data_IF_589350286258
#
_entry.id   IF_589350286258
#
_cell.length_a   1.000
_cell.length_b   1.000
_cell.length_c   1.000
_cell.angle_alpha   90.00
_cell.angle_beta   90.00
_cell.angle_gamma   90.00
#
_symmetry.space_group_name_H-M   'P 1'
#
loop_
_entity.id
_entity.type
_entity.pdbx_description
1 polymer ?
#
# COMPACT_ATOMS: atom_id res chain seq x y z
N UNK A 1 -12.65 2.67 -22.45
CA UNK A 1 -12.42 4.14 -21.88
C UNK A 1 -11.24 3.63 -20.18
N UNK A 2 -9.83 4.02 -20.98
CA UNK A 2 -9.05 4.00 -19.73
C UNK A 2 -9.32 4.37 -18.07
N UNK A 3 -9.59 3.53 -17.18
CA UNK A 3 -9.75 4.52 -16.19
C UNK A 3 -8.49 5.46 -15.34
N UNK A 4 -8.93 6.69 -15.87
CA UNK A 4 -8.07 7.48 -14.74
C UNK A 4 -8.24 7.63 -13.66
N UNK A 5 -7.41 8.71 -12.79
CA UNK A 5 -7.91 9.32 -11.53
C UNK A 5 -7.67 8.08 -10.01
N UNK A 6 -6.81 8.28 -9.53
CA UNK A 6 -6.42 8.15 -8.06
C UNK A 6 -7.59 8.52 -6.60
N UNK A 7 -8.03 9.21 -7.29
CA UNK A 7 -9.38 10.28 -6.25
C UNK A 7 -10.11 9.73 -6.73
N UNK A 8 -11.51 9.86 -5.94
CA UNK A 8 -13.28 9.14 -6.42
C UNK A 8 -14.03 9.92 -5.31
N UNK A 9 -14.91 10.57 -6.06
CA UNK A 9 -15.67 10.81 -5.03
C UNK A 9 -17.02 9.26 -5.07
N UNK A 10 -17.63 9.23 -3.41
CA UNK A 10 -18.43 8.38 -3.27
C UNK A 10 -19.48 9.12 -3.05
N UNK A 11 -20.93 8.52 -3.34
CA UNK A 11 -22.25 9.32 -3.18
C UNK A 11 -22.92 7.97 -3.04
N UNK A 12 -23.81 8.14 -1.52
CA UNK A 12 -24.47 7.09 -1.30
C UNK A 12 -25.58 7.65 -1.82
N UNK A 13 -26.12 8.21 -1.30
CA UNK A 13 -27.84 9.04 -2.39
C UNK A 13 -27.66 10.66 -2.39
N UNK A 14 -28.69 11.07 -2.96
CA UNK A 14 -28.57 12.67 -3.23
C UNK A 14 -28.71 13.76 -2.09
N UNK A 15 -28.50 13.00 -0.76
CA UNK A 15 -28.66 13.96 0.54
C UNK A 15 -27.64 14.04 1.67
N UNK A 16 -26.86 12.44 1.49
CA UNK A 16 -25.58 12.13 2.46
C UNK A 16 -24.57 13.14 2.11
N UNK A 17 -23.48 13.43 2.73
CA UNK A 17 -21.87 13.61 2.98
C UNK A 17 -21.81 12.96 1.85
N UNK A 18 -20.89 13.51 1.24
CA UNK A 18 -19.95 12.45 0.23
C UNK A 18 -18.59 11.68 1.05
N UNK A 19 -18.50 10.56 0.48
CA UNK A 19 -16.91 10.26 0.82
C UNK A 19 -16.01 10.42 -0.33
N UNK A 20 -14.63 10.50 -0.16
CA UNK A 20 -13.69 10.56 -0.80
C UNK A 20 -12.87 9.42 -0.81
N UNK A 21 -12.05 8.63 -1.86
CA UNK A 21 -11.70 7.43 -1.95
C UNK A 21 -9.72 7.79 -2.57
N UNK A 22 -9.62 7.97 -1.94
CA UNK A 22 -7.66 7.89 -2.95
C UNK A 22 -7.20 6.44 -2.70
N UNK A 23 -6.60 6.47 -3.74
CA UNK A 23 -5.41 5.73 -3.53
C UNK A 23 -4.04 6.25 -3.81
N UNK A 24 -3.67 5.70 -2.80
CA UNK A 24 -2.21 5.82 -2.05
C UNK A 24 -0.65 5.11 -3.08
N UNK A 25 0.67 5.08 -2.19
CA UNK A 25 1.38 4.14 -2.78
C UNK A 25 2.18 4.75 -1.58
N UNK A 26 3.15 3.74 -1.14
CA UNK A 26 4.35 3.00 -0.19
C UNK A 26 5.45 3.82 -0.51
N UNK A 27 5.43 4.84 -1.51
CA UNK A 27 6.88 5.65 -1.95
C UNK A 27 6.91 7.24 -1.39
N UNK A 28 8.10 7.37 -0.81
CA UNK A 28 8.29 8.70 -1.02
C UNK A 28 9.44 9.36 -1.66
N UNK A 29 8.65 9.16 -3.00
CA UNK A 29 9.41 9.62 -4.30
C UNK A 29 8.86 11.60 -4.39
N UNK A 30 9.61 12.57 -5.16
CA UNK A 30 9.42 13.65 -5.12
C UNK A 30 7.80 14.00 -5.28
N UNK A 31 7.33 13.35 -6.43
CA UNK A 31 5.78 13.54 -6.81
C UNK A 31 5.26 12.86 -5.53
N UNK A 32 5.18 12.29 -4.64
CA UNK A 32 4.11 12.24 -3.41
C UNK A 32 3.89 13.83 -2.79
N UNK A 33 4.88 14.13 -2.41
CA UNK A 33 4.53 15.84 -2.13
C UNK A 33 3.40 16.47 -3.06
N UNK A 34 3.39 16.25 -4.49
CA UNK A 34 2.34 17.03 -5.23
C UNK A 34 0.51 16.71 -4.71
N UNK A 35 0.82 15.02 -4.64
CA UNK A 35 -0.31 14.65 -4.85
C UNK A 35 -1.24 14.90 -3.16
N UNK A 36 -0.13 14.86 -2.43
CA UNK A 36 -0.45 15.80 -1.07
C UNK A 36 -1.40 16.74 -0.92
N UNK A 37 -0.64 17.53 -1.31
CA UNK A 37 -1.01 19.15 -1.60
C UNK A 37 -2.41 19.16 -2.53
N UNK A 38 -2.63 18.12 -3.71
CA UNK A 38 -3.40 17.83 -4.61
C UNK A 38 -4.62 17.34 -3.77
N UNK A 39 -4.73 16.52 -2.66
CA UNK A 39 -5.83 15.98 -2.02
C UNK A 39 -5.89 16.72 -1.15
N UNK A 40 -5.55 17.47 -0.38
CA UNK A 40 -5.52 18.40 0.97
C UNK A 40 -6.71 18.75 1.06
N UNK A 41 -7.15 19.43 0.01
CA UNK A 41 -8.50 20.03 0.26
C UNK A 41 -9.73 19.68 0.47
N UNK A 42 -9.66 17.90 -0.15
CA UNK A 42 -10.81 17.06 -0.05
C UNK A 42 -10.41 16.44 1.44
N UNK A 43 -9.42 16.54 2.23
CA UNK A 43 -9.11 15.73 3.26
C UNK A 43 -9.83 16.89 4.23
N UNK A 44 -9.85 18.61 3.86
CA UNK A 44 -10.29 19.29 4.96
C UNK A 44 -11.56 19.70 4.73
N UNK A 45 -12.29 19.03 3.84
CA UNK A 45 -14.02 18.69 3.89
C UNK A 45 -14.18 18.26 4.62
N UNK A 46 -13.39 16.64 5.07
CA UNK A 46 -14.02 15.63 5.90
C UNK A 46 -13.79 16.03 7.76
N UNK A 47 -14.64 15.02 8.18
CA UNK A 47 -14.25 15.28 9.83
C UNK A 47 -13.79 14.02 10.32
N UNK A 48 -13.56 12.75 9.66
CA UNK A 48 -12.87 11.81 9.33
C UNK A 48 -12.32 11.16 8.51
N UNK A 49 -10.62 10.48 8.69
CA UNK A 49 -9.95 10.31 7.64
C UNK A 49 -9.69 8.23 8.08
N UNK A 50 -9.69 7.66 7.27
CA UNK A 50 -9.56 6.30 7.40
C UNK A 50 -8.34 6.28 6.59
N UNK A 51 -7.49 5.42 7.18
CA UNK A 51 -6.24 4.60 6.21
C UNK A 51 -6.57 3.68 6.41
N UNK A 52 -5.64 2.96 5.12
CA UNK A 52 -5.68 1.08 4.84
C UNK A 52 -5.37 0.58 6.15
N UNK A 53 -4.46 1.25 7.17
CA UNK A 53 -4.09 0.54 8.41
C UNK A 53 -3.88 2.06 9.69
N UNK A 54 -4.23 1.45 10.80
CA UNK A 54 -3.62 2.07 11.62
C UNK A 54 -2.11 2.61 11.99
N UNK A 55 -1.96 3.32 11.25
CA UNK A 55 0.00 3.87 10.86
C UNK A 55 0.92 4.10 12.50
N UNK A 56 -0.11 4.63 13.59
CA UNK A 56 0.40 4.85 15.05
C UNK A 56 0.51 3.53 15.37
N UNK A 57 -0.25 2.36 15.50
CA UNK A 57 -0.20 0.87 15.65
C UNK A 57 0.77 0.58 15.30
N UNK A 58 0.89 0.72 13.74
CA UNK A 58 2.11 0.34 13.15
C UNK A 58 3.53 0.64 13.55
N UNK A 59 4.02 1.53 14.10
CA UNK A 59 5.18 2.31 14.20
C UNK A 59 5.52 1.76 15.29
N UNK A 60 4.58 1.11 16.74
CA UNK A 60 4.39 1.11 17.83
C UNK A 60 4.59 -0.21 18.21
N UNK A 61 3.68 -1.08 17.60
CA UNK A 61 4.04 -2.10 17.62
C UNK A 61 4.93 -3.30 16.44
N UNK A 62 5.52 -3.88 17.09
CA UNK A 62 6.27 -3.91 15.97
C UNK A 62 5.74 -5.51 15.42
N UNK A 63 6.10 -5.96 14.35
CA UNK A 63 5.19 -6.69 13.34
C UNK A 63 5.63 -8.41 13.62
N UNK A 64 4.88 -9.46 14.34
CA UNK A 64 5.57 -10.49 15.05
C UNK A 64 5.05 -11.43 14.49
N UNK A 65 5.49 -11.66 13.57
CA UNK A 65 4.80 -12.23 12.18
C UNK A 65 6.25 -13.31 11.84
N UNK A 66 7.55 -13.44 12.48
CA UNK A 66 8.30 -14.35 12.78
C UNK A 66 7.52 -16.09 13.12
N UNK A 67 7.74 -16.01 11.63
CA UNK A 67 7.62 -17.99 11.65
C UNK A 67 8.79 -18.62 12.64
N UNK A 68 8.60 -19.37 13.30
CA UNK A 68 9.51 -20.10 14.13
C UNK A 68 10.65 -20.56 12.93
N UNK A 69 10.42 -21.12 12.20
CA UNK A 69 10.86 -21.91 11.10
C UNK A 69 11.95 -20.90 10.45
N UNK A 70 11.92 -19.53 10.48
CA UNK A 70 12.53 -18.51 9.50
C UNK A 70 14.05 -18.03 10.59
N UNK A 71 15.16 -18.73 9.84
CA UNK A 71 16.24 -18.54 11.02
C UNK A 71 17.24 -17.62 10.33
N UNK A 72 16.72 -16.38 8.96
CA UNK A 72 17.27 -15.26 8.91
C UNK A 72 17.86 -15.86 7.12
N UNK A 73 18.16 -14.65 6.31
CA UNK A 73 18.60 -15.06 4.98
C UNK A 73 19.85 -15.45 4.89
N UNK A 74 20.83 -15.22 5.73
CA UNK A 74 22.03 -15.97 5.44
C UNK A 74 22.05 -17.87 5.40
N UNK A 75 21.27 -18.14 6.49
CA UNK A 75 20.95 -19.36 5.95
C UNK A 75 20.13 -20.04 4.25
N UNK A 76 19.61 -19.01 4.10
CA UNK A 76 19.08 -19.05 3.06
C UNK A 76 20.02 -19.19 1.48
N UNK A 77 21.01 -18.08 1.68
CA UNK A 77 21.83 -18.06 0.60
C UNK A 77 23.45 -18.52 0.98
N UNK A 78 23.67 -19.44 0.01
CA UNK A 78 25.23 -19.21 -0.19
C UNK A 78 26.05 -18.50 0.28
N UNK A 79 27.22 -18.69 0.81
CA UNK A 79 28.19 -17.05 1.73
C UNK A 79 28.45 -16.51 0.51
N UNK A 80 29.36 -16.68 -0.65
CA UNK A 80 28.98 -15.95 -1.89
C UNK A 80 27.97 -15.07 -2.36
N UNK A 81 26.96 -15.93 -2.25
CA UNK A 81 25.80 -15.09 -3.01
C UNK A 81 25.15 -14.35 -1.81
N UNK A 82 25.36 -14.54 -0.60
CA UNK A 82 24.91 -13.34 0.21
C UNK A 82 25.67 -12.10 0.26
N UNK A 83 27.11 -12.77 0.13
CA UNK A 83 28.37 -11.44 0.50
C UNK A 83 28.29 -10.40 -1.02
N UNK A 84 27.96 -11.13 -2.49
CA UNK A 84 27.77 -10.33 -3.60
C UNK A 84 26.15 -9.45 -3.01
N UNK A 85 25.50 -10.21 -2.70
CA UNK A 85 23.52 -9.79 -2.20
C UNK A 85 24.36 -8.06 -1.32
N UNK A 86 24.49 -8.68 0.09
CA UNK A 86 25.09 -7.11 0.27
C UNK A 86 25.61 -6.09 0.39
N UNK A 87 26.99 -6.56 -0.70
CA UNK A 87 27.47 -5.50 -1.38
C UNK A 87 26.76 -4.87 -2.34
N UNK A 88 26.17 -5.58 -3.21
CA UNK A 88 24.96 -4.65 -4.24
C UNK A 88 23.94 -4.23 -3.55
N UNK A 89 23.39 -4.34 -2.47
CA UNK A 89 22.51 -3.70 -1.87
C UNK A 89 22.87 -2.62 -1.06
N UNK A 90 23.87 -2.43 -0.38
CA UNK A 90 24.53 -1.28 0.31
C UNK A 90 24.99 -0.43 -0.91
N UNK A 91 25.58 -0.99 -1.91
CA UNK A 91 26.23 -0.05 -2.98
C UNK A 91 25.00 1.02 -3.75
N UNK A 92 24.14 0.54 -4.04
CA UNK A 92 22.80 1.16 -4.58
C UNK A 92 22.00 1.28 -4.06
N UNK A 93 21.47 1.32 -2.42
CA UNK A 93 20.63 1.44 -1.71
C UNK A 93 20.79 2.17 -0.52
N UNK A 94 21.80 2.02 -0.21
CA UNK A 94 22.92 2.46 1.02
C UNK A 94 22.03 1.49 2.44
N UNK A 95 21.47 0.19 1.48
CA UNK A 95 20.92 -1.24 2.92
C UNK A 95 21.66 -1.87 3.39
N UNK A 96 22.00 -1.69 4.83
CA UNK A 96 23.04 -2.74 5.83
C UNK A 96 22.53 -4.23 5.67
N UNK A 97 22.44 -5.00 4.96
CA UNK A 97 21.47 -6.29 4.46
C UNK A 97 21.88 -6.73 6.19
N UNK A 98 23.08 -6.81 6.58
CA UNK A 98 23.35 -7.48 8.31
C UNK A 98 22.65 -7.10 9.10
N UNK A 99 21.83 -6.10 9.52
CA UNK A 99 20.99 -5.15 10.35
C UNK A 99 19.71 -5.90 10.33
N UNK A 100 19.04 -6.15 9.20
CA UNK A 100 17.96 -6.29 8.88
C UNK A 100 17.66 -8.13 8.28
N UNK A 101 18.32 -8.88 8.22
CA UNK A 101 18.36 -10.24 7.57
C UNK A 101 17.82 -11.25 8.57
N UNK A 102 17.32 -11.03 9.82
CA UNK A 102 16.56 -11.43 10.50
C UNK A 102 14.87 -11.87 10.08
N UNK A 103 14.77 -10.39 9.78
CA UNK A 103 13.38 -9.98 9.66
C UNK A 103 12.34 -10.66 8.94
N UNK A 104 10.86 -11.15 9.05
CA UNK A 104 10.47 -12.00 8.39
C UNK A 104 10.70 -11.41 7.01
N UNK A 105 10.29 -12.65 5.97
CA UNK A 105 11.15 -12.47 4.94
C UNK A 105 9.71 -11.21 4.19
N UNK A 106 8.72 -11.20 3.96
CA UNK A 106 7.96 -10.57 3.61
C UNK A 106 7.90 -9.17 4.10
N UNK A 107 8.36 -8.45 5.24
CA UNK A 107 8.61 -7.43 5.43
C UNK A 107 10.30 -7.63 5.18
N UNK A 108 10.87 -7.78 5.36
CA UNK A 108 12.37 -7.89 4.35
C UNK A 108 11.92 -7.13 2.82
N UNK A 109 11.27 -7.95 2.32
CA UNK A 109 10.66 -7.67 1.26
C UNK A 109 10.47 -6.10 0.80
N UNK A 110 9.40 -5.55 1.64
CA UNK A 110 8.92 -4.96 1.73
C UNK A 110 9.84 -3.46 2.29
N UNK A 111 10.88 -3.56 2.87
CA UNK A 111 11.67 -3.14 3.37
C UNK A 111 12.85 -2.49 1.97
N UNK A 112 13.09 -3.72 2.02
CA UNK A 112 13.54 -3.68 0.57
C UNK A 112 13.48 -2.55 -0.94
N UNK A 113 11.82 -3.28 -0.75
CA UNK A 113 11.26 -2.23 -2.21
C UNK A 113 10.96 -0.96 -1.87
N UNK A 114 10.75 -0.45 -0.24
CA UNK A 114 10.93 0.54 -0.24
C UNK A 114 12.13 1.47 -0.30
N UNK A 115 13.50 1.01 0.00
CA UNK A 115 14.29 2.16 -0.36
C UNK A 115 15.19 1.46 -1.70
N UNK A 116 14.37 0.88 -2.22
CA UNK A 116 14.60 1.00 -4.18
C UNK A 116 14.04 1.58 -4.59
N UNK A 117 12.62 2.10 -4.05
CA UNK A 117 12.43 3.49 -4.46
C UNK A 117 12.20 5.05 -4.05
N UNK A 118 12.96 4.59 -2.80
CA UNK A 118 13.12 5.87 -1.87
C UNK A 118 13.93 6.91 -2.26
N UNK A 119 13.61 8.29 -2.37
CA UNK A 119 14.32 8.86 -1.89
C UNK A 119 15.50 8.99 -0.41
N UNK A 120 16.13 9.53 0.19
CA UNK A 120 16.81 9.45 1.27
C UNK A 120 16.12 10.41 2.36
N UNK A 121 15.16 10.70 2.36
CA UNK A 121 14.53 12.27 3.09
C UNK A 121 13.06 12.09 2.92
N UNK A 122 12.48 10.92 2.37
CA UNK A 122 10.55 11.70 2.52
C UNK A 122 9.98 10.64 3.24
N UNK A 123 9.16 10.73 3.86
CA UNK A 123 8.18 10.09 4.04
C UNK A 123 7.29 9.05 3.24
N UNK A 124 6.60 8.23 2.96
CA UNK A 124 5.46 7.64 2.21
C UNK A 124 4.57 8.18 1.89
N UNK A 125 3.59 8.43 1.20
CA UNK A 125 2.64 9.01 1.06
C UNK A 125 2.01 9.17 1.74
N UNK A 126 1.04 7.80 2.07
CA UNK A 126 0.17 6.99 2.93
C UNK A 126 0.78 7.87 4.29
N UNK A 127 1.59 7.92 4.72
CA UNK A 127 2.50 8.41 6.37
C UNK A 127 1.87 10.21 6.56
N UNK A 128 2.50 10.96 5.14
CA UNK A 128 2.16 11.84 5.15
C UNK A 128 0.78 12.52 5.23
N UNK A 129 -0.25 11.86 4.50
CA UNK A 129 -1.48 12.07 4.53
C UNK A 129 -1.89 11.59 6.06
N UNK A 130 -1.80 10.69 6.43
CA UNK A 130 -2.23 10.30 7.97
C UNK A 130 -1.63 11.66 8.90
N UNK A 131 -0.81 12.40 9.01
CA UNK A 131 -0.18 13.07 9.90
C UNK A 131 -0.78 13.93 9.18
N UNK A 132 -0.93 14.75 7.82
CA UNK A 132 -1.71 16.06 7.76
C UNK A 132 -3.19 15.80 8.23
N UNK A 133 -3.99 14.67 8.20
CA UNK A 133 -5.63 14.55 8.82
C UNK A 133 -5.41 14.64 10.08
N UNK A 134 -4.37 14.13 11.11
CA UNK A 134 -4.39 14.38 12.45
C UNK A 134 -4.16 15.84 12.87
N UNK A 135 -2.77 16.71 11.62
CA UNK A 135 -2.68 17.94 12.22
C UNK A 135 -4.07 18.75 11.88
N UNK A 136 -4.84 18.66 11.30
CA UNK A 136 -6.46 19.37 10.65
C UNK A 136 -7.57 18.76 11.77
N UNK A 137 -6.97 17.79 13.13
CA UNK A 137 -8.20 17.51 13.72
C UNK A 137 -8.83 16.65 13.47
N UNK A 138 -9.07 15.49 11.94
CA UNK A 138 -9.55 14.74 11.75
C UNK A 138 -9.77 13.29 13.26
N UNK A 139 -10.79 13.09 12.77
CA UNK A 139 -10.91 11.13 13.37
C UNK A 139 -9.84 10.09 12.45
N UNK A 140 -8.82 9.80 12.87
CA UNK A 140 -8.02 9.29 12.20
C UNK A 140 -7.64 8.04 12.31
N UNK A 141 -8.47 6.96 11.57
CA UNK A 141 -8.63 5.08 11.97
C UNK A 141 -8.28 4.88 11.12
N UNK A 142 -7.64 3.54 11.07
CA UNK A 142 -7.59 2.39 10.28
C UNK A 142 -8.64 1.58 9.66
N UNK A 143 -8.62 1.26 7.95
CA UNK A 143 -9.72 0.02 7.66
C UNK A 143 -9.22 -0.89 8.32
N UNK A 144 -8.02 -1.31 8.40
CA UNK A 144 -7.61 -2.68 9.04
C UNK A 144 -6.95 -2.25 10.00
N UNK A 145 -7.05 -3.72 11.30
CA UNK A 145 -6.45 -3.70 12.53
C UNK A 145 -4.90 -4.11 11.88
N UNK A 146 -3.79 -3.82 12.69
CA UNK A 146 -2.25 -4.17 13.04
C UNK A 146 -2.89 -6.08 12.42
N UNK A 147 -3.66 -6.26 13.60
CA UNK A 147 -3.50 -7.87 14.12
C UNK A 147 -3.88 -8.32 12.26
N UNK A 148 -5.31 -7.76 11.58
CA UNK A 148 -5.44 -8.34 10.74
C UNK A 148 -4.78 -8.42 9.58
N UNK A 149 -4.09 -7.30 9.62
CA UNK A 149 -2.67 -7.27 8.23
C UNK A 149 -1.75 -8.32 8.57
N UNK A 150 -0.96 -8.73 9.67
CA UNK A 150 -0.54 -9.84 10.56
C UNK A 150 -1.25 -11.25 9.98
N UNK A 151 -2.55 -11.43 10.49
CA UNK A 151 -2.78 -12.51 9.69
C UNK A 151 -3.08 -13.01 8.38
N UNK A 152 -3.09 -11.74 7.54
CA UNK A 152 -2.54 -11.83 5.83
C UNK A 152 -1.81 -12.12 5.39
N UNK A 153 -0.62 -11.71 6.42
CA UNK A 153 0.97 -11.79 5.90
C UNK A 153 1.63 -13.73 6.21
N UNK A 154 0.58 -14.03 7.46
CA UNK A 154 0.65 -14.96 7.74
C UNK A 154 -0.17 -16.50 6.89
N UNK A 155 -0.74 -15.85 6.66
CA UNK A 155 -1.58 -16.62 5.37
C UNK A 155 -1.09 -17.42 4.31
N UNK A 156 0.29 -16.43 3.80
CA UNK A 156 1.33 -16.35 2.82
C UNK A 156 2.33 -17.80 2.85
N UNK A 157 2.27 -18.49 2.28
CA UNK A 157 2.63 -19.50 2.23
C UNK A 157 4.58 -19.72 2.52
N UNK A 158 5.50 -19.70 4.08
CA UNK A 158 6.73 -19.08 3.88
C UNK A 158 7.95 -19.36 3.05
N UNK A 159 7.49 -20.55 2.15
CA UNK A 159 8.24 -20.53 0.94
C UNK A 159 8.24 -19.66 -0.25
N UNK A 160 6.68 -19.36 -0.19
CA UNK A 160 6.57 -18.25 -1.15
C UNK A 160 7.62 -16.80 -1.34
N UNK A 161 6.77 -16.67 0.07
CA UNK A 161 7.69 -15.44 0.70
C UNK A 161 9.22 -15.50 0.81
N UNK A 162 9.80 -16.41 0.96
CA UNK A 162 11.37 -16.67 0.79
C UNK A 162 11.72 -16.70 -0.96
N UNK A 163 10.97 -17.29 -1.71
CA UNK A 163 11.45 -17.23 -2.67
C UNK A 163 11.28 -15.85 -3.47
N UNK A 164 10.45 -14.83 -3.52
CA UNK A 164 9.85 -13.85 -3.74
C UNK A 164 11.40 -12.68 -3.24
N UNK A 165 11.31 -12.97 -2.04
CA UNK A 165 12.49 -12.31 -1.72
C UNK A 165 13.51 -12.81 -2.20
N UNK A 166 13.95 -13.48 -2.60
CA UNK A 166 15.17 -14.46 -3.04
C UNK A 166 16.07 -13.96 -4.35
N UNK A 167 14.45 -13.74 -4.74
CA UNK A 167 14.71 -13.12 -6.43
C UNK A 167 14.57 -12.13 -6.14
N UNK A 168 13.94 -10.57 -5.62
CA UNK A 168 14.54 -9.46 -5.72
C UNK A 168 15.91 -9.28 -4.99
N UNK A 169 17.01 -10.29 -3.59
CA UNK A 169 18.21 -9.95 -3.60
C UNK A 169 18.75 -9.96 -4.42
N UNK A 170 18.87 -11.59 -5.48
CA UNK A 170 19.79 -12.35 -6.06
C UNK A 170 19.89 -11.27 -7.70
N UNK A 171 18.41 -10.18 -7.57
CA UNK A 171 18.41 -9.51 -9.27
C UNK A 171 17.86 -8.28 -8.57
N UNK A 172 18.64 -7.53 -7.92
CA UNK A 172 18.03 -6.27 -7.23
C UNK A 172 17.56 -4.86 -8.54
N UNK A 173 18.47 -5.13 -9.49
CA UNK A 173 18.81 -4.09 -10.86
C UNK A 173 16.78 -4.21 -11.29
N UNK A 174 16.95 -5.91 -11.86
CA UNK A 174 15.69 -6.68 -12.35
C UNK A 174 14.32 -5.64 -11.43
N UNK A 175 14.40 -6.59 -10.10
CA UNK A 175 13.34 -5.68 -8.80
C UNK A 175 12.72 -4.47 -8.84
N UNK A 176 13.85 -3.29 -8.89
CA UNK A 176 14.15 -2.18 -9.14
C UNK A 176 13.23 -1.54 -10.38
N UNK A 177 13.74 -2.00 -11.30
CA UNK A 177 12.49 -1.91 -12.69
C UNK A 177 11.43 -2.03 -12.55
N UNK A 178 11.09 -3.47 -11.84
CA UNK A 178 9.79 -3.91 -12.11
C UNK A 178 8.94 -2.90 -11.24
N UNK A 179 9.33 -2.57 -10.06
CA UNK A 179 9.08 -1.73 -8.69
C UNK A 179 8.55 0.04 -9.52
N UNK A 180 10.12 0.71 -10.16
CA UNK A 180 9.83 1.60 -10.97
C UNK A 180 8.37 2.06 -12.03
N UNK A 181 8.49 0.76 -12.98
CA UNK A 181 7.17 0.67 -13.70
C UNK A 181 5.92 0.98 -13.11
N UNK A 182 5.63 0.09 -11.65
CA UNK A 182 4.25 0.49 -11.32
C UNK A 182 4.30 1.90 -10.73
N UNK A 183 5.06 2.54 -9.99
CA UNK A 183 5.39 3.88 -9.47
C UNK A 183 4.79 5.09 -11.00
N UNK A 184 5.45 4.74 -12.24
CA UNK A 184 5.45 5.22 -13.18
C UNK A 184 3.76 5.27 -14.00
N UNK A 185 3.29 3.81 -13.51
CA UNK A 185 1.76 3.57 -13.50
C UNK A 185 1.12 4.63 -12.76
N UNK A 186 0.93 4.61 -11.09
CA UNK A 186 1.00 5.36 -10.60
C UNK A 186 1.14 7.40 -10.70
N UNK A 187 2.19 7.46 -10.75
CA UNK A 187 2.15 8.90 -11.27
C UNK A 187 1.51 9.18 -12.55
N UNK A 188 1.37 8.05 -13.59
CA UNK A 188 0.57 8.69 -14.69
C UNK A 188 -1.39 8.57 -14.18
N UNK A 189 -1.68 8.41 -12.88
CA UNK A 189 -2.94 7.78 -12.75
C UNK A 189 -3.49 6.71 -13.69
N UNK A 190 -2.43 5.95 -14.00
CA UNK A 190 -3.08 4.49 -15.09
C UNK A 190 -3.81 3.57 -14.12
N UNK A 191 -4.46 3.25 -13.68
CA UNK A 191 -5.37 2.71 -13.07
C UNK A 191 -4.96 0.90 -13.63
N UNK A 192 -5.56 1.03 -15.00
CA UNK A 192 -5.50 0.25 -15.65
C UNK A 192 -3.93 -0.61 -15.93
N UNK A 193 -2.65 0.22 -16.07
CA UNK A 193 -1.20 -0.07 -16.32
C UNK A 193 -1.00 -0.66 -14.80
N UNK A 194 -1.19 -0.24 -13.54
CA UNK A 194 -1.10 0.06 -12.55
C UNK A 194 -1.52 -1.81 -12.09
N UNK A 195 -2.94 -1.80 -12.02
CA UNK A 195 -3.94 -3.39 -12.07
C UNK A 195 -2.68 -4.42 -12.82
N UNK A 196 -2.41 -4.22 -14.49
CA UNK A 196 -1.73 -5.32 -14.30
C UNK A 196 -0.34 -5.58 -14.33
N UNK A 197 0.66 -4.10 -13.80
CA UNK A 197 1.95 -4.56 -13.28
C UNK A 197 1.78 -5.54 -11.74
N UNK A 198 0.63 -4.29 -11.01
CA UNK A 198 0.22 -4.91 -9.36
C UNK A 198 0.24 -6.57 -9.96
N UNK A 199 -0.97 -6.65 -10.40
CA UNK A 199 -1.46 -8.35 -10.58
C UNK A 199 -0.35 -9.04 -10.93
N UNK A 200 0.59 -8.77 -11.92
CA UNK A 200 1.94 -9.81 -12.17
C UNK A 200 3.11 -9.84 -11.15
N UNK A 201 3.20 -8.93 -10.40
CA UNK A 201 4.16 -8.70 -9.19
C UNK A 201 3.76 -9.75 -8.43
N UNK A 202 2.55 -9.63 -7.98
CA UNK A 202 2.15 -10.33 -6.90
C UNK A 202 1.71 -11.63 -7.03
N UNK A 203 1.33 -12.14 -8.50
CA UNK A 203 1.36 -13.73 -8.65
C UNK A 203 0.00 -14.56 -7.82
N UNK A 204 0.46 -15.33 -7.56
CA UNK A 204 -0.70 -16.49 -7.05
C UNK A 204 -1.03 -15.73 -5.52
N UNK A 205 -0.43 -14.64 -4.84
CA UNK A 205 -0.80 -14.38 -3.75
C UNK A 205 -1.87 -12.87 -3.57
N UNK A 206 -2.03 -12.79 -4.99
CA UNK A 206 -3.23 -11.45 -5.43
C UNK A 206 -4.73 -12.08 -4.53
N UNK A 207 -4.64 -12.80 -4.56
CA UNK A 207 -6.05 -13.18 -3.78
C UNK A 207 -6.19 -12.85 -2.59
N UNK A 208 -4.90 -13.33 -1.62
CA UNK A 208 -5.02 -12.80 0.05
C UNK A 208 -4.78 -11.37 0.59
N UNK A 209 -3.97 -10.99 -1.16
CA UNK A 209 -3.31 -9.40 -0.61
C UNK A 209 -4.29 -8.42 -1.14
N UNK A 210 -5.14 -9.02 -1.63
CA UNK A 210 -5.96 -7.79 -2.39
C UNK A 210 -7.48 -8.16 -2.40
N UNK A 211 -7.53 -9.44 -2.88
CA UNK A 211 -9.26 -9.38 -3.14
C UNK A 211 -10.16 -10.08 -2.07
N UNK A 212 -9.75 -10.63 -0.99
CA UNK A 212 -9.98 -11.01 0.13
C UNK A 212 -10.12 -9.74 0.99
N UNK A 213 -9.01 -8.96 0.67
CA UNK A 213 -8.95 -7.64 1.97
C UNK A 213 -10.15 -6.28 0.55
N UNK A 214 -10.27 -6.02 -0.63
CA UNK A 214 -10.79 -5.53 -1.10
C UNK A 214 -12.46 -5.76 -0.32
N UNK A 215 -13.01 -6.96 -0.35
CA UNK A 215 -14.21 -7.37 0.21
C UNK A 215 -14.99 -6.31 1.17
N UNK A 216 -13.80 -6.76 2.48
CA UNK A 216 -13.72 -5.99 3.83
C UNK A 216 -13.59 -5.15 4.06
N UNK A 217 -12.69 -3.87 3.05
CA UNK A 217 -12.28 -2.82 2.67
C UNK A 217 -14.24 -2.18 2.13
N UNK A 218 -14.27 -2.43 1.22
CA UNK A 218 -15.65 -1.93 0.39
C UNK A 218 -16.54 -2.23 1.06
N UNK A 219 -16.71 -3.22 2.06
CA UNK A 219 -17.57 -3.42 3.14
C UNK A 219 -18.05 -2.43 4.24
N UNK A 220 -16.40 -1.93 5.11
CA UNK A 220 -16.16 -1.33 6.24
C UNK A 220 -16.51 0.30 5.44
N UNK A 221 -16.31 0.91 4.16
CA UNK A 221 -15.97 1.68 3.87
C UNK A 221 -17.79 2.40 3.62
N UNK A 222 -18.67 1.43 2.95
CA UNK A 222 -20.32 1.27 2.96
C UNK A 222 -20.63 1.67 4.06
N UNK A 223 -20.42 0.41 5.34
CA UNK A 223 -20.86 0.83 6.59
C UNK A 223 -20.75 1.72 7.20
N UNK A 224 -19.40 2.31 7.54
CA UNK A 224 -19.00 4.27 7.44
C UNK A 224 -19.49 5.18 6.75
N UNK A 225 -19.93 5.47 5.64
CA UNK A 225 -20.92 5.84 4.84
C UNK A 225 -22.46 6.40 5.57
N UNK A 226 -22.82 5.01 5.81
CA UNK A 226 -23.96 5.10 5.72
C UNK A 226 -24.47 5.99 7.83
N UNK A 227 -23.33 5.32 8.56
CA UNK A 227 -23.36 5.60 9.99
C UNK A 227 -22.94 7.04 9.93
N UNK A 228 -22.93 8.20 9.09
CA UNK A 228 -22.48 9.55 9.10
C UNK A 228 -23.15 10.14 8.32
N UNK A 229 -23.89 11.70 8.77
CA UNK A 229 -23.48 12.47 7.87
C UNK A 229 -22.48 13.44 7.57
N UNK A 230 -21.79 13.27 7.70
CA UNK A 230 -19.97 13.86 7.65
C UNK A 230 -19.50 13.06 6.04
N UNK A 231 -19.16 14.18 5.95
CA UNK A 231 -17.93 13.82 5.09
C UNK A 231 -16.46 12.50 5.47
N UNK A 232 -16.42 11.60 4.73
CA UNK A 232 -15.23 10.69 5.26
C UNK A 232 -14.22 10.52 4.31
N UNK A 233 -12.83 11.07 4.79
CA UNK A 233 -11.82 10.46 3.43
C UNK A 233 -11.28 8.91 3.45
N UNK A 234 -11.16 8.40 3.03
CA UNK A 234 -10.43 7.01 2.94
C UNK A 234 -9.21 6.75 1.64
N UNK A 235 -8.11 6.64 2.70
CA UNK A 235 -6.94 6.25 2.01
C UNK A 235 -6.40 5.34 2.29
N UNK A 236 -6.24 4.30 0.77
CA UNK A 236 -6.00 3.01 0.69
C UNK A 236 -4.91 2.94 -0.07
N UNK A 237 -4.23 1.61 -0.68
CA UNK A 237 -3.04 1.37 -1.43
C UNK A 237 -3.75 1.21 -3.16
N UNK A 238 -3.04 2.02 -4.00
CA UNK A 238 -4.15 2.45 -4.81
C UNK A 238 -4.47 1.07 -5.84
N UNK A 239 -3.29 -0.12 -5.64
CA UNK A 239 -3.86 -1.33 -6.16
C UNK A 239 -4.67 -1.89 -5.60
N UNK A 240 -5.61 -1.75 -4.57
CA UNK A 240 -7.11 -1.88 -4.37
C UNK A 240 -8.28 -1.34 -5.42
N UNK A 241 -8.00 -0.08 -5.90
CA UNK A 241 -8.85 0.24 -6.71
C UNK A 241 -9.41 -0.39 -7.90
N UNK A 242 -8.55 -0.98 -8.46
CA UNK A 242 -8.99 -1.21 -10.47
C UNK A 242 -9.11 -2.70 -9.99
N UNK A 243 -9.85 -2.82 -11.07
CA UNK A 243 -10.19 -4.47 -11.35
C UNK A 243 -11.25 -4.79 -10.90
N UNK A 244 -12.07 -6.22 -11.54
CA UNK A 244 -13.35 -6.91 -11.28
C UNK A 244 -13.57 -7.15 -9.64
N UNK A 245 -12.37 -7.33 -8.75
CA UNK A 245 -12.65 -7.50 -7.59
C UNK A 245 -12.38 -6.38 -6.96
N UNK A 246 -11.78 -5.50 -7.29
CA UNK A 246 -11.06 -3.81 -7.19
C UNK A 246 -12.12 -3.05 -6.04
N UNK A 247 -11.91 -2.72 -5.60
CA UNK A 247 -13.02 -1.39 -4.24
C UNK A 247 -13.84 -0.95 -5.04
N UNK A 248 -13.44 -0.21 -6.04
CA UNK A 248 -14.52 0.51 -6.93
C UNK A 248 -15.52 0.05 -7.56
N UNK A 249 -15.50 -1.08 -8.06
CA UNK A 249 -16.53 -2.27 -8.61
C UNK A 249 -17.02 -2.84 -7.63
N UNK A 250 -16.70 -3.35 -6.21
CA UNK A 250 -17.47 -3.56 -5.62
C UNK A 250 -18.33 -2.43 -4.56
N UNK A 251 -17.94 -1.27 -4.89
CA UNK A 251 -18.94 -0.52 -3.96
C UNK A 251 -19.58 0.02 -5.27
N UNK A 252 -19.57 0.21 -6.17
CA UNK A 252 -20.56 0.02 -7.17
C UNK A 252 -21.74 -0.54 -7.53
N UNK A 253 -20.90 -2.18 -7.63
CA UNK A 253 -22.00 -3.32 -7.24
C UNK A 253 -23.04 -3.06 -6.00
N UNK A 254 -22.77 -2.19 -4.68
CA UNK A 254 -23.59 -2.28 -3.40
C UNK A 254 -24.38 -0.90 -3.56
N UNK A 255 -24.69 -0.41 -4.76
CA UNK A 255 -25.50 0.87 -5.34
C UNK A 255 -24.52 2.20 -5.00
N UNK A 256 -23.39 2.17 -5.01
CA UNK A 256 -22.55 3.62 -4.85
C UNK A 256 -22.28 4.33 -5.82
N UNK A 257 -22.93 5.45 -6.04
CA UNK A 257 -22.27 6.44 -6.96
C UNK A 257 -20.95 6.75 -6.53
N UNK A 258 -20.33 6.27 -7.83
CA UNK A 258 -19.06 6.90 -7.96
C UNK A 258 -18.03 7.89 -9.17
N UNK A 259 -17.53 9.10 -8.69
CA UNK A 259 -17.50 9.75 -9.80
C UNK A 259 -15.83 10.22 -9.56
N UNK A 260 -14.49 10.04 -10.62
CA UNK A 260 -13.44 9.98 -10.36
C UNK A 260 -13.45 12.16 -10.44
N UNK A 261 -12.14 12.44 -9.46
CA UNK A 261 -11.95 13.55 -9.81
C UNK A 261 -10.60 13.61 -10.08
N UNK A 262 -10.10 14.34 -10.86
CA UNK A 262 -8.63 14.48 -11.99
C UNK A 262 -8.28 15.73 -11.00
N UNK A 263 -7.07 14.83 -11.00
CA UNK A 263 -5.74 15.96 -9.79
C UNK A 263 -5.24 16.74 -11.02
N UNK A 264 -5.07 17.82 -10.68
CA UNK A 264 -4.05 18.79 -11.76
C UNK A 264 -3.11 19.03 -11.53
#
# INVERSE_FOLDING_TARGET
MRKRGLLWKINVDSKSAPGYLFGTMHSAGSIATDKVSQVFPFIRECTGYFGESDIDQLLTKPFQTASAVWEGLRQLLSPPSYAKSRHQLWQRYKLELDDIQHLPPMLLSTLIGEKMLSAPTREALDIQLWNLAKNHGLDVKGLESVEEQEKIYAGIPLTYQIRQLKKMILNPSGSCKSLLRIEDAYFRDDLTALYRLTHKHLGKTKKIILYDRNRIMAQRIGTLLHDTSSAIFFAIGAAHLPGQKGVLRLLKQSGYGLKPILLE
#
